data_IF_853820697577
#
_entry.id   IF_853820697577
#
_cell.length_a   1.000
_cell.length_b   1.000
_cell.length_c   1.000
_cell.angle_alpha   90.00
_cell.angle_beta   90.00
_cell.angle_gamma   90.00
#
_symmetry.space_group_name_H-M   'P 1'
#
loop_
_entity.id
_entity.type
_entity.pdbx_description
1 polymer ?
#
# COMPACT_ATOMS: atom_id res chain seq x y z
N UNK A 1 0.24 25.28 2.16
CA UNK A 1 0.35 24.12 3.11
C UNK A 1 0.38 22.95 2.83
N UNK A 2 1.66 22.01 1.91
CA UNK A 2 2.07 21.15 1.36
C UNK A 2 2.25 19.62 1.66
N UNK A 3 1.94 18.64 1.07
CA UNK A 3 1.45 17.40 1.70
C UNK A 3 2.57 16.86 2.58
N UNK A 4 4.23 17.41 2.27
CA UNK A 4 5.43 16.69 3.67
C UNK A 4 5.15 17.41 4.61
N UNK A 5 4.36 18.92 4.54
CA UNK A 5 4.26 19.89 5.81
C UNK A 5 3.21 19.66 6.55
N UNK A 6 1.79 18.94 5.89
CA UNK A 6 0.69 18.71 6.85
C UNK A 6 1.50 17.15 7.29
N UNK A 7 1.83 16.51 6.54
CA UNK A 7 2.36 15.03 7.25
C UNK A 7 2.95 15.11 8.25
N UNK A 8 3.74 16.11 8.37
CA UNK A 8 5.02 16.54 9.62
C UNK A 8 4.11 17.37 10.86
N UNK A 9 3.23 17.89 10.47
CA UNK A 9 1.92 18.70 11.74
C UNK A 9 1.44 17.93 12.16
N UNK A 10 0.80 16.79 11.27
CA UNK A 10 -0.27 15.32 12.09
C UNK A 10 0.51 15.09 13.34
N UNK A 11 1.90 14.19 12.85
CA UNK A 11 3.02 13.44 13.61
C UNK A 11 3.33 14.09 14.32
N UNK A 12 3.38 15.71 14.79
CA UNK A 12 4.23 16.03 16.03
C UNK A 12 3.09 16.90 16.86
N UNK A 13 1.56 16.70 16.19
CA UNK A 13 0.88 17.12 17.06
C UNK A 13 -0.10 18.96 16.38
N UNK A 14 0.99 19.63 15.81
CA UNK A 14 0.88 20.93 15.70
C UNK A 14 -0.46 21.42 15.08
N UNK A 15 -1.45 21.33 16.45
CA UNK A 15 -2.70 22.19 15.87
C UNK A 15 -3.05 23.28 15.36
N UNK A 16 -2.55 24.51 15.72
CA UNK A 16 -1.67 25.89 15.13
C UNK A 16 -1.58 25.48 13.97
N UNK A 17 -0.41 25.02 13.45
CA UNK A 17 -0.39 24.64 11.78
C UNK A 17 -1.38 24.36 11.11
N UNK A 18 -2.36 23.28 11.94
CA UNK A 18 -3.12 22.87 10.86
C UNK A 18 -4.59 23.92 11.07
N UNK A 19 -4.53 24.54 12.19
CA UNK A 19 -5.81 25.80 12.35
C UNK A 19 -5.65 27.06 11.03
N UNK A 20 -3.92 27.14 10.43
CA UNK A 20 -3.83 27.43 9.27
C UNK A 20 -4.56 27.74 8.27
N UNK A 21 -4.80 26.36 8.13
CA UNK A 21 -5.22 25.92 6.60
C UNK A 21 -7.14 26.10 6.52
N UNK A 22 -7.75 27.40 5.16
CA UNK A 22 -8.65 27.50 5.27
C UNK A 22 -10.00 26.12 5.59
N UNK A 23 -10.51 26.82 6.28
CA UNK A 23 -11.81 25.32 6.96
C UNK A 23 -11.59 24.60 7.95
N UNK A 24 -10.13 24.51 8.27
CA UNK A 24 -10.02 23.56 9.53
C UNK A 24 -9.71 24.46 10.82
N UNK A 25 -10.96 24.24 11.41
CA UNK A 25 -11.38 25.18 13.38
C UNK A 25 -10.57 24.02 14.19
N UNK A 26 -9.85 24.89 15.40
CA UNK A 26 -9.48 23.88 16.42
C UNK A 26 -9.73 22.31 16.49
N UNK A 27 -10.96 22.27 16.67
CA UNK A 27 -12.22 21.12 17.28
C UNK A 27 -11.67 19.89 16.00
N UNK A 28 -11.75 20.63 14.69
CA UNK A 28 -11.65 20.03 13.48
C UNK A 28 -10.19 19.32 13.53
N UNK A 29 -9.03 20.37 13.82
CA UNK A 29 -7.35 20.24 14.07
C UNK A 29 -7.07 19.19 15.14
N UNK A 30 -7.68 18.75 16.01
CA UNK A 30 -7.35 17.88 17.12
C UNK A 30 -8.14 16.67 16.96
N UNK A 31 -9.22 16.51 16.24
CA UNK A 31 -9.53 15.57 15.51
C UNK A 31 -8.84 14.47 14.44
N UNK A 32 -8.19 15.49 13.70
CA UNK A 32 -7.48 14.77 12.83
C UNK A 32 -6.10 14.75 13.14
N UNK A 33 -5.19 14.86 14.13
CA UNK A 33 -4.28 14.77 14.80
C UNK A 33 -4.36 13.39 15.37
N UNK A 34 -5.96 13.24 16.46
CA UNK A 34 -5.62 12.05 17.20
C UNK A 34 -6.21 10.87 15.65
N UNK A 35 -7.19 10.79 14.92
CA UNK A 35 -7.49 10.32 14.01
C UNK A 35 -6.41 9.67 13.02
N UNK A 36 -5.83 11.00 12.83
CA UNK A 36 -4.76 10.30 11.47
C UNK A 36 -3.20 10.10 11.95
N UNK A 37 -2.85 10.74 13.43
CA UNK A 37 -1.58 9.98 14.00
C UNK A 37 -1.37 8.59 13.63
N UNK A 38 -2.02 8.06 14.06
CA UNK A 38 -2.34 6.67 13.97
C UNK A 38 -1.74 6.12 12.93
N UNK A 39 -2.46 6.80 11.78
CA UNK A 39 -2.98 5.77 10.29
C UNK A 39 -1.48 6.28 9.06
N UNK A 40 -0.93 7.95 9.75
CA UNK A 40 0.80 8.48 9.61
C UNK A 40 1.68 8.00 9.89
N UNK A 41 1.41 6.97 10.92
CA UNK A 41 2.20 5.80 11.53
C UNK A 41 2.56 4.96 10.93
N UNK A 42 1.90 4.25 10.00
CA UNK A 42 1.57 3.13 9.24
C UNK A 42 2.10 3.13 8.10
N UNK A 43 1.93 4.32 7.29
CA UNK A 43 2.77 4.71 6.78
C UNK A 43 4.42 4.63 6.41
N UNK A 44 5.02 5.01 7.90
CA UNK A 44 6.47 4.55 7.96
C UNK A 44 6.65 3.71 8.25
N UNK A 45 5.58 2.44 8.71
CA UNK A 45 6.15 1.34 9.29
C UNK A 45 5.90 0.42 7.65
N UNK A 46 6.03 0.90 6.84
CA UNK A 46 6.06 -0.32 5.53
C UNK A 46 4.37 -0.65 5.36
N UNK A 47 3.54 -0.28 6.36
CA UNK A 47 2.33 -0.95 6.45
C UNK A 47 1.77 0.04 4.91
N UNK A 48 1.75 -0.33 3.80
CA UNK A 48 0.93 0.21 2.68
C UNK A 48 0.19 -0.40 3.17
N UNK A 49 -1.19 1.05 3.35
CA UNK A 49 -2.29 1.27 2.96
C UNK A 49 -2.81 0.78 1.06
N UNK A 50 -3.72 0.07 0.65
CA UNK A 50 -3.58 0.22 -0.96
C UNK A 50 -3.92 1.28 -1.46
N UNK A 51 -2.27 1.51 -2.15
CA UNK A 51 -1.88 2.64 -3.28
C UNK A 51 -2.53 2.29 -4.48
N UNK A 52 -3.50 3.23 -4.58
CA UNK A 52 -4.31 2.71 -6.15
C UNK A 52 -3.41 3.14 -7.42
N UNK A 53 -2.32 3.97 -7.04
CA UNK A 53 -1.32 4.67 -7.61
C UNK A 53 0.39 4.13 -7.49
N UNK A 54 0.58 3.60 -7.29
CA UNK A 54 2.22 3.36 -6.94
C UNK A 54 2.24 2.16 -8.02
N UNK A 55 2.69 2.20 -9.27
CA UNK A 55 2.84 1.38 -10.33
C UNK A 55 5.00 0.90 -9.66
N UNK A 56 4.68 0.35 -9.12
CA UNK A 56 5.70 -1.28 -8.61
C UNK A 56 6.08 -1.70 -10.19
N UNK A 57 6.67 -0.73 -11.22
CA UNK A 57 6.49 -1.62 -12.49
C UNK A 57 7.53 -2.66 -12.90
N UNK A 58 6.70 -3.85 -12.65
CA UNK A 58 7.36 -5.09 -12.89
C UNK A 58 6.76 -6.04 -12.89
N UNK A 59 6.68 -7.09 -14.03
CA UNK A 59 5.94 -8.00 -14.07
C UNK A 59 5.27 -8.87 -12.67
N UNK A 60 6.59 -9.40 -11.60
CA UNK A 60 6.24 -9.93 -10.80
C UNK A 60 5.06 -8.86 -9.77
N UNK A 61 5.40 -8.23 -9.62
CA UNK A 61 4.32 -7.11 -8.72
C UNK A 61 2.99 -6.83 -9.36
N UNK A 62 2.81 -6.92 -10.78
CA UNK A 62 1.47 -6.63 -11.19
C UNK A 62 0.85 -8.37 -10.72
N UNK A 63 1.35 -9.45 -10.81
CA UNK A 63 1.29 -10.44 -10.80
C UNK A 63 0.99 -10.95 -9.20
N UNK A 64 1.50 -10.12 -8.55
CA UNK A 64 1.20 -10.60 -6.99
C UNK A 64 0.14 -9.73 -6.65
N UNK A 65 -0.19 -8.78 -7.00
CA UNK A 65 -1.23 -7.92 -6.87
C UNK A 65 -2.31 -8.60 -7.69
N UNK A 66 -2.45 -8.81 -8.71
CA UNK A 66 -3.28 -10.08 -9.07
C UNK A 66 -4.04 -11.10 -8.51
N UNK A 67 -3.07 -11.89 -8.02
CA UNK A 67 -3.01 -12.94 -6.72
C UNK A 67 -3.62 -12.49 -5.83
N UNK A 68 -3.35 -11.33 -5.18
CA UNK A 68 -3.91 -11.13 -3.98
C UNK A 68 -5.82 -10.44 -4.05
N UNK A 69 -5.72 -9.69 -4.93
CA UNK A 69 -7.59 -9.50 -5.86
C UNK A 69 -7.77 -10.43 -5.72
N UNK A 70 -7.46 -11.65 -6.50
CA UNK A 70 -7.99 -12.73 -6.33
C UNK A 70 -8.49 -13.95 -5.02
N UNK A 71 -7.72 -13.24 -3.94
CA UNK A 71 -8.30 -13.59 -2.55
C UNK A 71 -7.04 -13.91 -1.89
N UNK A 72 -5.94 -14.56 -2.88
CA UNK A 72 -4.68 -15.02 -2.08
C UNK A 72 -4.29 -14.09 -0.68
N UNK A 73 -3.41 -15.15 0.17
CA UNK A 73 -3.18 -14.31 1.19
C UNK A 73 -1.27 -13.50 0.34
N UNK A 74 -1.10 -12.48 0.99
CA UNK A 74 0.47 -11.65 0.37
C UNK A 74 1.58 -12.63 0.08
N UNK A 75 2.12 -13.21 1.27
CA UNK A 75 3.21 -13.92 1.39
C UNK A 75 3.25 -15.00 0.44
N UNK A 76 1.65 -15.85 0.45
CA UNK A 76 1.59 -16.88 -0.76
C UNK A 76 1.26 -16.47 -1.92
N UNK A 77 0.68 -15.39 -2.50
CA UNK A 77 1.00 -14.39 -3.57
C UNK A 77 2.69 -14.51 -4.11
N UNK A 78 3.47 -13.58 -3.70
CA UNK A 78 4.82 -13.17 -3.76
C UNK A 78 5.74 -14.93 -3.98
N UNK A 79 5.48 -15.66 -3.14
CA UNK A 79 6.28 -17.06 -3.67
C UNK A 79 5.45 -17.60 -4.29
N UNK A 80 4.52 -17.80 -4.84
CA UNK A 80 3.75 -18.31 -5.95
C UNK A 80 3.99 -17.76 -7.18
N UNK A 81 4.15 -16.42 -7.20
CA UNK A 81 5.19 -15.57 -8.74
C UNK A 81 6.46 -15.65 -8.37
N UNK A 82 7.43 -15.85 -7.33
CA UNK A 82 8.80 -15.89 -7.23
C UNK A 82 9.14 -17.26 -8.46
N UNK A 83 8.48 -17.93 -7.45
CA UNK A 83 8.71 -19.82 -8.30
C UNK A 83 8.58 -20.01 -9.87
N UNK A 84 7.16 -18.96 -10.10
CA UNK A 84 6.41 -19.07 -11.31
C UNK A 84 7.60 -18.21 -12.65
N UNK A 85 8.23 -17.35 -12.14
CA UNK A 85 9.32 -16.52 -12.53
C UNK A 85 10.79 -15.91 -11.83
N UNK A 86 10.95 -16.60 -11.70
CA UNK A 86 12.73 -15.88 -10.47
C UNK A 86 13.42 -14.57 -11.60
N UNK A 87 13.05 -14.62 -12.77
CA UNK A 87 13.66 -13.35 -13.63
C UNK A 87 12.78 -12.74 -13.84
N UNK A 88 11.26 -12.34 -13.40
CA UNK A 88 10.73 -11.64 -14.13
C UNK A 88 10.68 -10.87 -15.57
N UNK A 89 11.23 -11.76 -16.07
CA UNK A 89 11.29 -11.55 -18.09
C UNK A 89 9.95 -11.94 -18.74
N UNK A 90 9.30 -12.76 -18.12
CA UNK A 90 7.77 -13.56 -18.52
C UNK A 90 7.09 -12.23 -18.62
N UNK A 91 5.70 -12.42 -19.48
CA UNK A 91 4.72 -11.71 -19.56
C UNK A 91 4.00 -11.80 -18.40
N UNK A 92 3.42 -10.80 -17.61
CA UNK A 92 2.67 -11.28 -16.27
C UNK A 92 1.09 -12.02 -16.88
N UNK A 93 0.44 -12.33 -17.87
CA UNK A 93 -0.43 -13.30 -17.73
C UNK A 93 0.62 -14.74 -17.91
N UNK A 94 1.58 -15.31 -17.94
CA UNK A 94 2.41 -16.21 -18.25
C UNK A 94 2.34 -16.54 -16.67
N UNK A 95 3.22 -15.49 -15.87
CA UNK A 95 3.68 -15.62 -14.54
C UNK A 95 2.20 -15.77 -13.60
N UNK A 96 0.82 -15.45 -13.52
CA UNK A 96 0.10 -15.65 -13.17
C UNK A 96 -0.70 -16.84 -13.11
N UNK A 97 -1.09 -17.21 -14.61
CA UNK A 97 -1.36 -18.82 -15.16
C UNK A 97 -0.09 -19.88 -14.30
N UNK A 98 1.13 -19.58 -14.15
CA UNK A 98 1.80 -20.91 -13.73
C UNK A 98 1.58 -20.56 -12.06
N UNK A 99 1.78 -19.23 -11.99
CA UNK A 99 1.59 -19.42 -10.02
C UNK A 99 0.23 -19.76 -9.89
N UNK A 100 -1.02 -19.42 -10.57
CA UNK A 100 -2.25 -20.39 -9.92
C UNK A 100 -2.16 -21.95 -10.41
N UNK A 101 -1.33 -22.59 -11.56
CA UNK A 101 -0.81 -24.08 -11.51
C UNK A 101 -0.60 -24.52 -10.21
N UNK A 102 0.81 -23.97 -9.71
CA UNK A 102 1.04 -24.03 -8.23
C UNK A 102 -0.02 -24.21 -6.94
N UNK A 103 -0.68 -23.05 -6.74
CA UNK A 103 -1.44 -22.80 -6.15
C UNK A 103 -2.58 -23.82 -6.23
N UNK A 104 -3.25 -24.17 -7.23
CA UNK A 104 -4.42 -25.19 -7.51
C UNK A 104 -3.78 -26.51 -6.35
N UNK A 105 -4.81 -26.95 -6.22
CA UNK A 105 -4.92 -28.11 -5.41
C UNK A 105 -4.40 -29.50 -6.75
N UNK A 106 -3.05 -29.94 -6.09
CA UNK A 106 -3.42 -31.29 -6.93
C UNK A 106 -4.60 -32.29 -6.17
N UNK A 107 -5.64 -32.69 -7.18
CA UNK A 107 -6.34 -34.15 -7.20
C UNK A 107 -5.82 -35.20 -8.19
#
# INVERSE_FOLDING_TARGET
MDAGRLRDAIAGGDVAGLCKISGVGKKMAERLVVELREKVGAFDTGVTLPDISSTTSGPLSEAEEALVSLGYPRPLAKKAVLAASPEGKDPVGEIIRSALRSLAPKR
#
